data_IF_322860290601
#
_entry.id   IF_322860290601
#
_cell.length_a   1.000
_cell.length_b   1.000
_cell.length_c   1.000
_cell.angle_alpha   90.00
_cell.angle_beta   90.00
_cell.angle_gamma   90.00
#
_symmetry.space_group_name_H-M   'P 1'
#
loop_
_entity.id
_entity.type
_entity.pdbx_description
1 polymer ?
#
# COMPACT_ATOMS: atom_id res chain seq x y z
N UNK A 1 -38.21 17.11 55.09
CA UNK A 1 -38.44 15.74 54.64
C UNK A 1 -36.96 16.27 53.22
N UNK A 2 -35.97 15.86 53.19
CA UNK A 2 -35.01 15.94 51.82
C UNK A 2 -35.56 14.17 50.87
N UNK A 3 -35.84 14.74 50.10
CA UNK A 3 -35.86 13.71 49.08
C UNK A 3 -34.27 13.35 48.18
N UNK A 4 -33.98 12.17 48.86
CA UNK A 4 -33.01 11.65 48.66
C UNK A 4 -33.27 10.69 47.41
N UNK A 5 -32.80 11.24 45.88
CA UNK A 5 -33.45 9.92 44.76
C UNK A 5 -31.97 9.36 45.03
N UNK A 6 -32.28 7.88 45.56
CA UNK A 6 -31.51 6.82 44.99
C UNK A 6 -30.95 6.61 43.47
N UNK A 7 -29.50 6.95 43.50
CA UNK A 7 -29.00 6.73 42.35
C UNK A 7 -29.10 4.89 41.70
N UNK A 8 -29.93 4.60 41.57
CA UNK A 8 -29.96 3.27 41.30
C UNK A 8 -28.44 2.84 39.81
N UNK A 9 -27.65 2.21 40.60
CA UNK A 9 -26.50 1.28 39.47
C UNK A 9 -26.83 0.27 39.31
N UNK A 10 -27.97 0.93 38.07
CA UNK A 10 -28.27 0.32 36.64
C UNK A 10 -27.27 0.96 35.59
N UNK A 11 -26.42 0.45 35.43
CA UNK A 11 -25.69 0.75 34.08
C UNK A 11 -25.73 0.04 33.22
N UNK A 12 -27.24 -0.67 32.29
CA UNK A 12 -27.54 -0.97 31.60
C UNK A 12 -26.20 -1.09 30.49
N UNK A 13 -25.47 -1.48 29.78
CA UNK A 13 -24.53 -2.05 29.15
C UNK A 13 -25.58 -1.92 27.81
N UNK A 14 -25.17 -1.05 26.49
CA UNK A 14 -25.70 -1.31 25.45
C UNK A 14 -25.74 -2.25 24.79
N UNK A 15 -26.40 -2.98 24.63
CA UNK A 15 -26.22 -4.73 24.21
C UNK A 15 -26.26 -4.25 22.50
N UNK A 16 -25.08 -4.38 22.26
CA UNK A 16 -25.17 -4.37 20.28
C UNK A 16 -25.84 -5.31 19.68
N UNK A 17 -26.30 -5.23 18.70
CA UNK A 17 -27.08 -6.19 17.88
C UNK A 17 -26.16 -7.69 17.46
N UNK A 18 -26.96 -8.33 17.78
CA UNK A 18 -26.03 -9.87 17.32
C UNK A 18 -26.61 -10.21 16.49
N UNK A 19 -27.56 -9.58 15.27
CA UNK A 19 -28.23 -10.43 13.92
C UNK A 19 -26.66 -10.47 12.76
N UNK A 20 -26.56 -11.76 12.66
CA UNK A 20 -26.04 -12.59 11.88
C UNK A 20 -26.31 -12.13 10.44
N UNK A 21 -27.50 -11.87 9.96
CA UNK A 21 -27.90 -11.76 8.70
C UNK A 21 -28.09 -10.58 8.03
N UNK A 22 -27.33 -9.95 6.99
CA UNK A 22 -27.09 -8.87 5.91
C UNK A 22 -27.79 -8.72 4.90
N UNK A 23 -28.23 -9.65 4.32
CA UNK A 23 -29.52 -10.09 3.22
C UNK A 23 -29.68 -11.47 3.40
N UNK A 24 -31.00 -11.54 3.20
CA UNK A 24 -31.97 -12.75 2.59
C UNK A 24 -32.82 -12.03 1.88
N UNK A 25 -33.62 -11.62 1.81
CA UNK A 25 -34.81 -11.12 0.54
C UNK A 25 -34.21 -9.80 0.71
N UNK A 26 -33.77 -8.65 1.21
CA UNK A 26 -33.90 -7.41 2.08
C UNK A 26 -32.68 -7.20 2.64
N UNK A 27 -31.67 -6.12 2.52
CA UNK A 27 -30.89 -5.90 3.61
C UNK A 27 -31.17 -5.42 5.14
N UNK A 28 -30.81 -6.10 6.11
CA UNK A 28 -31.30 -6.27 7.47
C UNK A 28 -30.20 -5.51 8.26
N UNK A 29 -30.61 -4.88 8.88
CA UNK A 29 -30.35 -4.13 9.92
C UNK A 29 -28.94 -3.23 9.57
N UNK A 30 -29.02 -2.67 8.36
CA UNK A 30 -27.85 -2.00 7.58
C UNK A 30 -27.85 -0.59 8.01
N UNK A 31 -29.24 -0.11 8.22
CA UNK A 31 -29.24 1.50 8.18
C UNK A 31 -29.93 2.02 6.69
N UNK A 32 -29.73 3.21 6.64
CA UNK A 32 -30.18 4.00 5.10
C UNK A 32 -29.22 4.26 4.12
N UNK A 33 -27.99 4.78 4.97
CA UNK A 33 -26.57 4.60 3.80
C UNK A 33 -25.89 3.94 4.10
N UNK A 34 -25.90 2.39 3.72
CA UNK A 34 -24.76 1.32 4.11
C UNK A 34 -24.11 1.04 2.82
N UNK A 35 -24.07 1.59 1.40
CA UNK A 35 -23.76 1.31 0.44
C UNK A 35 -22.41 1.90 0.15
N UNK A 36 -21.27 1.94 0.17
CA UNK A 36 -20.23 2.72 0.02
C UNK A 36 -19.34 2.83 -1.31
N UNK A 37 -19.00 2.88 -2.39
CA UNK A 37 -18.38 2.65 -3.82
C UNK A 37 -16.94 3.02 -3.17
N UNK A 38 -16.35 2.32 -3.53
CA UNK A 38 -14.85 2.70 -3.64
C UNK A 38 -14.60 3.86 -4.57
N UNK A 39 -13.38 4.55 -4.72
CA UNK A 39 -13.20 6.05 -5.34
C UNK A 39 -12.97 4.92 -6.87
N UNK A 40 -13.37 5.32 -7.91
CA UNK A 40 -13.11 4.84 -9.25
C UNK A 40 -14.12 3.59 -9.88
N UNK A 41 -15.00 2.91 -8.67
CA UNK A 41 -15.81 2.17 -8.86
C UNK A 41 -17.11 3.09 -9.54
N UNK A 42 -17.87 1.90 -9.93
CA UNK A 42 -19.48 2.03 -11.28
C UNK A 42 -20.42 2.19 -9.63
N UNK A 43 -20.31 3.68 -9.15
CA UNK A 43 -21.16 4.06 -7.90
C UNK A 43 -23.17 2.81 -7.76
N UNK A 44 -23.43 2.96 -9.26
CA UNK A 44 -24.71 2.30 -9.58
C UNK A 44 -24.47 0.83 -9.38
N UNK A 45 -23.32 -0.12 -9.50
CA UNK A 45 -23.45 -1.40 -9.56
C UNK A 45 -23.83 -2.41 -8.71
N UNK A 46 -24.41 -2.14 -7.47
CA UNK A 46 -25.32 -2.76 -6.76
C UNK A 46 -26.75 -2.22 -6.78
N UNK A 47 -27.95 -3.24 -6.77
CA UNK A 47 -28.92 -3.23 -6.94
C UNK A 47 -29.80 -4.62 -6.35
N UNK A 48 -30.79 -4.68 -5.59
CA UNK A 48 -31.79 -6.31 -5.60
C UNK A 48 -32.65 -6.45 -6.81
N UNK A 49 -32.71 -7.71 -7.41
CA UNK A 49 -33.25 -8.36 -8.33
C UNK A 49 -34.27 -9.38 -7.43
N UNK A 50 -35.68 -8.75 -7.64
CA UNK A 50 -36.63 -9.89 -7.17
C UNK A 50 -36.87 -10.78 -8.17
N UNK A 51 -36.63 -10.89 -9.56
CA UNK A 51 -36.78 -12.20 -10.12
C UNK A 51 -35.55 -13.58 -10.10
N UNK A 52 -34.53 -13.70 -9.43
CA UNK A 52 -33.34 -14.21 -9.27
C UNK A 52 -33.03 -14.10 -7.71
N UNK A 53 -32.60 -15.27 -7.53
CA UNK A 53 -32.75 -16.18 -5.56
C UNK A 53 -32.25 -17.37 -5.88
N UNK A 54 -31.42 -17.77 -4.54
CA UNK A 54 -31.25 -19.05 -3.68
C UNK A 54 -32.70 -19.59 -2.82
N UNK A 55 -33.18 -20.35 -3.32
CA UNK A 55 -34.44 -20.50 -1.74
C UNK A 55 -35.11 -19.51 -1.60
N UNK A 56 -34.62 -17.92 -1.94
CA UNK A 56 -35.49 -17.00 -1.48
C UNK A 56 -36.08 -16.31 -2.63
N UNK A 57 -36.65 -14.82 -2.50
CA UNK A 57 -37.73 -14.18 -3.70
C UNK A 57 -36.64 -13.07 -4.63
N UNK A 58 -35.68 -12.59 -3.68
CA UNK A 58 -34.69 -11.70 -4.04
C UNK A 58 -33.11 -12.22 -3.92
N UNK A 59 -32.44 -11.62 -4.90
CA UNK A 59 -30.74 -11.68 -4.22
C UNK A 59 -30.15 -10.07 -4.74
N UNK A 60 -28.95 -9.95 -4.27
CA UNK A 60 -27.64 -8.81 -4.47
C UNK A 60 -27.51 -8.83 -5.46
N UNK A 61 -27.93 -8.11 -6.37
CA UNK A 61 -27.24 -8.03 -8.07
C UNK A 61 -26.41 -7.02 -8.59
N UNK A 62 -24.77 -7.21 -8.67
CA UNK A 62 -24.04 -6.31 -8.92
C UNK A 62 -23.21 -6.81 -10.81
N UNK A 63 -23.52 -5.22 -11.30
CA UNK A 63 -23.49 -5.25 -12.70
C UNK A 63 -22.17 -4.63 -12.73
N UNK A 64 -21.30 -5.29 -13.16
CA UNK A 64 -19.73 -5.26 -12.96
C UNK A 64 -19.61 -4.54 -15.03
N UNK A 65 -19.25 -3.19 -14.89
CA UNK A 65 -19.28 -2.47 -15.78
C UNK A 65 -18.19 -2.95 -16.97
N UNK A 66 -17.94 -2.48 -18.23
CA UNK A 66 -17.03 -3.01 -19.23
C UNK A 66 -15.77 -1.72 -18.29
N UNK A 67 -14.93 -2.34 -19.00
CA UNK A 67 -13.56 -1.60 -19.24
C UNK A 67 -13.23 0.22 -19.27
N UNK A 68 -14.48 0.33 -20.23
CA UNK A 68 -13.94 1.51 -20.64
C UNK A 68 -15.59 2.18 -20.48
N UNK A 69 -16.34 1.56 -19.55
CA UNK A 69 -17.19 2.96 -19.08
C UNK A 69 -17.10 4.02 -18.13
N UNK A 70 -17.88 5.22 -18.88
CA UNK A 70 -17.20 5.96 -18.23
C UNK A 70 -18.18 6.83 -16.68
N UNK A 71 -18.47 5.75 -15.96
CA UNK A 71 -19.23 5.78 -14.80
C UNK A 71 -18.56 5.07 -13.60
N UNK A 72 -17.08 4.14 -14.23
CA UNK A 72 -16.21 3.34 -13.50
C UNK A 72 -15.78 2.00 -14.09
N UNK A 73 -14.84 2.02 -14.21
CA UNK A 73 -14.68 0.55 -14.89
C UNK A 73 -14.47 -0.42 -14.40
N UNK A 74 -14.83 -0.92 -12.76
CA UNK A 74 -15.14 -1.89 -11.85
C UNK A 74 -16.11 -1.67 -11.04
N UNK A 75 -16.55 -2.78 -10.62
CA UNK A 75 -18.03 -2.99 -9.28
C UNK A 75 -17.02 -3.06 -8.00
N UNK A 76 -16.84 -2.06 -7.17
CA UNK A 76 -16.87 -2.64 -5.74
C UNK A 76 -17.22 -1.20 -5.10
N UNK A 77 -17.46 -1.89 -3.64
CA UNK A 77 -18.52 -1.12 -2.54
C UNK A 77 -17.89 -1.70 -1.29
N UNK A 78 -17.91 -1.18 -0.16
CA UNK A 78 -18.32 -2.03 1.40
C UNK A 78 -19.62 -1.69 1.91
N UNK A 79 -20.09 -2.58 2.45
CA UNK A 79 -21.72 -2.43 3.39
C UNK A 79 -21.18 -2.43 5.30
N UNK A 80 -21.54 -1.19 4.78
CA UNK A 80 -21.36 -0.86 6.18
C UNK A 80 -22.76 -0.40 7.15
N UNK A 81 -22.49 -0.76 8.31
CA UNK A 81 -23.71 -0.41 8.90
C UNK A 81 -23.52 1.18 9.72
N UNK A 82 -24.98 1.57 9.37
CA UNK A 82 -24.98 3.42 9.14
C UNK A 82 -26.23 3.36 10.92
N UNK A 83 -24.61 4.39 11.63
CA UNK A 83 -24.65 3.80 13.89
C UNK A 83 -23.99 2.55 14.13
N UNK A 84 -24.04 2.22 15.51
CA UNK A 84 -23.52 1.43 15.85
C UNK A 84 -23.21 0.01 15.05
N UNK A 85 -22.36 -0.68 15.60
CA UNK A 85 -21.93 -2.16 15.14
C UNK A 85 -22.99 -3.22 15.54
N UNK A 86 -22.23 -4.35 15.17
CA UNK A 86 -22.44 -5.58 16.05
C UNK A 86 -21.88 -6.22 16.57
N UNK A 87 -22.57 -7.31 17.72
CA UNK A 87 -21.59 -8.17 18.44
C UNK A 87 -21.84 -9.15 17.44
N UNK A 88 -20.30 -9.49 16.44
CA UNK A 88 -20.29 -10.58 16.26
C UNK A 88 -19.13 -12.14 16.83
N UNK A 89 -19.39 -12.08 18.47
CA UNK A 89 -18.06 -12.58 18.64
C UNK A 89 -18.42 -14.18 18.92
N UNK A 90 -20.01 -14.34 18.68
CA UNK A 90 -20.41 -15.88 18.45
C UNK A 90 -20.35 -16.15 17.33
N UNK A 91 -20.25 -15.98 15.98
CA UNK A 91 -19.74 -16.84 14.87
C UNK A 91 -18.81 -16.98 14.75
N UNK A 92 -17.99 -17.68 13.31
CA UNK A 92 -17.40 -18.57 13.39
C UNK A 92 -16.70 -18.11 10.98
N UNK A 93 -17.75 -17.77 10.78
CA UNK A 93 -18.04 -17.94 9.48
C UNK A 93 -18.64 -16.15 9.08
N UNK A 94 -18.71 -15.86 7.92
CA UNK A 94 -19.44 -15.16 7.00
C UNK A 94 -19.46 -16.04 6.06
N UNK A 95 -20.66 -16.68 5.62
CA UNK A 95 -21.61 -17.41 4.51
C UNK A 95 -22.35 -16.57 3.31
N UNK A 96 -22.48 -17.02 2.01
CA UNK A 96 -23.42 -16.81 1.29
C UNK A 96 -23.37 -17.36 0.12
N UNK A 97 -24.14 -17.67 -0.52
CA UNK A 97 -24.57 -17.80 -1.70
C UNK A 97 -23.97 -17.42 -3.19
N UNK A 98 -23.44 -17.49 -4.31
CA UNK A 98 -23.55 -16.79 -5.42
C UNK A 98 -23.39 -17.38 -6.79
N UNK A 99 -23.20 -16.69 -7.81
CA UNK A 99 -23.42 -17.14 -9.35
C UNK A 99 -22.82 -16.12 -9.86
N UNK A 100 -22.68 -16.11 -11.19
CA UNK A 100 -22.61 -15.03 -12.00
C UNK A 100 -22.97 -15.52 -13.53
N UNK A 101 -23.18 -14.45 -14.15
CA UNK A 101 -23.90 -14.59 -15.60
C UNK A 101 -22.88 -15.63 -16.63
N UNK A 102 -21.75 -16.03 -16.26
CA UNK A 102 -20.77 -16.56 -16.79
C UNK A 102 -19.48 -16.98 -15.54
N UNK A 103 -18.67 -18.04 -16.48
CA UNK A 103 -17.91 -18.56 -15.65
C UNK A 103 -16.71 -17.46 -15.38
N UNK A 104 -16.59 -17.28 -13.96
CA UNK A 104 -15.63 -15.61 -14.15
C UNK A 104 -14.85 -15.98 -12.82
N UNK A 105 -13.87 -15.02 -12.61
CA UNK A 105 -13.16 -14.90 -11.23
C UNK A 105 -13.20 -13.29 -10.70
N UNK A 106 -13.90 -12.88 -9.88
CA UNK A 106 -13.94 -11.89 -9.40
C UNK A 106 -12.50 -11.57 -8.33
N UNK A 107 -12.31 -10.01 -7.91
CA UNK A 107 -10.83 -9.58 -7.44
C UNK A 107 -10.81 -10.11 -6.44
N UNK A 108 -11.82 -9.99 -5.31
CA UNK A 108 -12.01 -9.73 -4.05
C UNK A 108 -13.53 -9.77 -3.02
N UNK A 109 -13.64 -10.55 -1.88
CA UNK A 109 -14.53 -10.06 -1.35
C UNK A 109 -14.16 -10.47 0.62
N UNK A 110 -14.89 -9.92 1.47
CA UNK A 110 -14.88 -10.12 3.08
C UNK A 110 -15.56 -9.08 3.49
N UNK A 111 -15.24 -8.83 4.81
CA UNK A 111 -15.69 -8.20 5.64
C UNK A 111 -15.05 -6.96 6.50
N UNK A 112 -15.04 -6.39 7.70
CA UNK A 112 -14.28 -5.40 8.47
C UNK A 112 -13.93 -4.40 7.88
N UNK A 113 -14.15 -4.27 6.64
CA UNK A 113 -13.81 -2.39 6.20
C UNK A 113 -14.91 -1.74 6.20
N UNK A 114 -14.37 -0.87 6.99
CA UNK A 114 -15.60 0.55 7.33
C UNK A 114 -15.08 1.83 7.18
N UNK A 115 -14.07 2.18 6.01
CA UNK A 115 -13.70 3.39 5.76
C UNK A 115 -13.06 4.44 6.97
N UNK A 116 -12.69 3.74 7.96
CA UNK A 116 -12.13 4.08 9.19
C UNK A 116 -10.46 3.22 9.41
N UNK A 117 -10.21 2.50 10.16
CA UNK A 117 -9.18 1.69 10.20
C UNK A 117 -9.18 0.79 9.28
N UNK A 118 -10.10 0.48 9.06
CA UNK A 118 -10.00 -1.41 8.72
C UNK A 118 -9.69 -2.76 9.89
N UNK A 119 -9.62 -2.10 10.67
CA UNK A 119 -8.87 -2.71 12.00
C UNK A 119 -9.31 -4.13 11.83
N UNK A 120 -10.03 -5.12 11.44
CA UNK A 120 -10.44 -6.41 11.13
C UNK A 120 -11.14 -6.54 9.78
N UNK A 121 -10.54 -6.49 9.30
CA UNK A 121 -10.66 -6.62 7.81
C UNK A 121 -10.46 -8.12 7.60
N UNK A 122 -10.80 -8.92 6.57
CA UNK A 122 -10.48 -10.58 6.13
C UNK A 122 -10.75 -10.25 4.96
N UNK A 123 -10.17 -11.04 3.79
CA UNK A 123 -10.44 -10.91 2.18
C UNK A 123 -10.22 -12.39 1.88
N UNK A 124 -10.99 -12.80 1.29
CA UNK A 124 -10.61 -13.69 0.21
C UNK A 124 -10.44 -13.16 -1.66
N UNK A 125 -9.57 -13.49 -2.26
CA UNK A 125 -9.02 -13.10 -3.12
C UNK A 125 -9.21 -13.90 -4.16
N UNK A 126 -9.59 -13.82 -5.53
CA UNK A 126 -9.43 -14.70 -6.75
C UNK A 126 -10.90 -15.61 -7.07
N UNK A 127 -11.94 -14.73 -6.17
CA UNK A 127 -13.33 -15.74 -6.20
C UNK A 127 -13.22 -16.06 -7.45
N UNK A 128 -13.61 -17.78 -7.38
CA UNK A 128 -14.42 -18.34 -8.72
C UNK A 128 -15.82 -18.17 -8.81
N UNK A 129 -16.57 -17.83 -9.14
CA UNK A 129 -18.09 -17.87 -9.40
C UNK A 129 -18.48 -18.90 -10.87
N UNK A 130 -19.31 -19.79 -10.71
CA UNK A 130 -20.00 -20.60 -11.70
C UNK A 130 -21.37 -19.35 -11.98
N UNK A 131 -22.43 -20.15 -13.12
CA UNK A 131 -23.29 -20.34 -13.61
C UNK A 131 -24.34 -20.18 -13.06
N UNK A 132 -24.26 -21.26 -11.82
CA UNK A 132 -25.13 -22.13 -10.57
C UNK A 132 -24.86 -21.35 -9.66
N UNK A 133 -25.54 -21.58 -8.70
CA UNK A 133 -25.31 -21.11 -7.37
C UNK A 133 -24.76 -21.97 -6.75
N UNK A 134 -23.56 -21.65 -5.67
CA UNK A 134 -22.36 -22.23 -5.08
C UNK A 134 -22.53 -21.61 -3.36
N UNK A 135 -21.85 -22.50 -2.29
CA UNK A 135 -21.91 -21.47 -0.76
C UNK A 135 -20.38 -21.55 -0.91
N UNK A 136 -20.52 -20.16 -0.59
CA UNK A 136 -19.02 -19.41 0.48
C UNK A 136 -19.06 -19.42 1.71
N UNK A 137 -17.82 -19.81 2.42
CA UNK A 137 -17.48 -19.38 3.71
C UNK A 137 -16.22 -19.12 3.86
N UNK A 138 -16.15 -17.57 4.39
CA UNK A 138 -15.29 -16.93 4.84
C UNK A 138 -15.04 -17.27 6.08
N UNK A 139 -14.06 -17.97 6.61
CA UNK A 139 -13.84 -18.06 8.20
C UNK A 139 -13.38 -16.96 8.88
N UNK A 140 -14.07 -16.25 10.22
CA UNK A 140 -13.40 -15.67 10.77
C UNK A 140 -12.49 -15.96 11.68
N UNK A 141 -11.17 -15.29 11.87
CA UNK A 141 -10.01 -15.34 12.29
C UNK A 141 -10.01 -15.71 13.74
N UNK A 142 -10.58 -14.38 14.28
CA UNK A 142 -10.67 -14.45 15.94
C UNK A 142 -12.07 -13.42 16.47
N UNK A 143 -13.00 -14.29 16.35
CA UNK A 143 -14.40 -13.32 16.59
C UNK A 143 -14.39 -12.83 17.74
N UNK A 144 -13.39 -12.91 18.47
CA UNK A 144 -13.54 -12.37 20.39
C UNK A 144 -13.35 -10.94 19.75
N UNK A 145 -12.66 -10.26 18.78
CA UNK A 145 -12.64 -8.99 18.23
C UNK A 145 -13.09 -8.42 17.86
N UNK A 146 -14.76 -8.85 17.03
CA UNK A 146 -15.46 -8.65 16.33
C UNK A 146 -16.67 -7.99 17.48
N UNK A 147 -16.38 -7.10 18.23
CA UNK A 147 -17.33 -6.60 19.95
C UNK A 147 -17.06 -5.21 18.76
N UNK A 148 -18.29 -4.65 18.05
CA UNK A 148 -18.76 -3.39 17.46
C UNK A 148 -18.31 -3.04 16.23
N UNK A 149 -17.97 -4.07 15.16
CA UNK A 149 -17.94 -4.48 13.95
C UNK A 149 -19.10 -3.53 13.00
N UNK A 150 -18.47 -2.97 11.90
CA UNK A 150 -19.65 -1.96 10.89
C UNK A 150 -19.26 -2.59 9.66
N UNK A 151 -18.04 -3.01 9.37
CA UNK A 151 -18.21 -3.49 8.14
C UNK A 151 -18.20 -4.94 7.73
N UNK A 152 -19.69 -5.05 6.94
CA UNK A 152 -20.45 -6.64 7.31
C UNK A 152 -20.01 -6.97 6.29
N UNK A 153 -19.72 -6.18 4.83
CA UNK A 153 -19.27 -7.08 3.58
C UNK A 153 -18.77 -5.87 2.71
N UNK A 154 -17.74 -6.46 1.49
CA UNK A 154 -17.25 -5.92 1.41
C UNK A 154 -16.60 -6.58 -0.03
N UNK A 155 -16.74 -6.12 -1.42
CA UNK A 155 -16.09 -6.63 -3.10
C UNK A 155 -15.84 -5.75 -3.83
N UNK A 156 -15.22 -6.61 -4.52
CA UNK A 156 -14.32 -5.69 -5.75
C UNK A 156 -14.31 -6.98 -7.09
N UNK A 157 -14.66 -6.11 -7.82
CA UNK A 157 -14.70 -7.07 -9.24
C UNK A 157 -14.89 -6.07 -10.60
N UNK A 158 -13.67 -6.38 -10.80
CA UNK A 158 -13.38 -5.74 -12.22
C UNK A 158 -13.49 -7.12 -13.36
N UNK A 159 -12.79 -6.55 -14.84
CA UNK A 159 -13.17 -7.19 -16.33
C UNK A 159 -11.86 -7.56 -16.66
N UNK A 160 -10.72 -7.82 -16.08
CA UNK A 160 -9.42 -8.59 -16.44
C UNK A 160 -9.49 -9.60 -17.00
N UNK A 161 -10.71 -10.23 -16.04
CA UNK A 161 -10.34 -12.07 -16.74
C UNK A 161 -11.78 -11.97 -17.78
N UNK A 162 -12.26 -11.31 -18.18
CA UNK A 162 -13.11 -11.04 -19.45
C UNK A 162 -12.88 -10.26 -20.42
N UNK A 163 -11.78 -9.65 -20.35
CA UNK A 163 -11.38 -9.10 -21.48
C UNK A 163 -11.81 -7.55 -21.93
N UNK A 164 -12.04 -7.12 -20.51
CA UNK A 164 -12.49 -5.62 -20.59
C UNK A 164 -14.26 -5.68 -20.91
N UNK A 165 -14.79 -6.82 -20.72
CA UNK A 165 -16.38 -7.11 -20.90
C UNK A 165 -17.31 -7.38 -19.28
N UNK A 166 -17.99 -6.44 -19.22
CA UNK A 166 -19.24 -6.70 -18.14
C UNK A 166 -19.69 -7.30 -17.77
N UNK A 167 -20.37 -7.87 -16.91
CA UNK A 167 -20.94 -9.08 -16.25
C UNK A 167 -21.77 -8.98 -15.36
N UNK A 168 -22.82 -9.67 -14.95
CA UNK A 168 -23.81 -9.98 -13.61
C UNK A 168 -22.93 -10.64 -12.40
N UNK A 169 -23.17 -10.63 -11.27
CA UNK A 169 -22.74 -11.94 -10.57
C UNK A 169 -24.11 -11.29 -9.68
N UNK A 170 -24.32 -12.22 -9.10
CA UNK A 170 -25.79 -12.20 -7.60
C UNK A 170 -25.38 -13.07 -6.39
N UNK A 171 -25.51 -12.55 -5.27
CA UNK A 171 -25.37 -12.89 -4.26
C UNK A 171 -26.54 -12.77 -3.47
N UNK A 172 -26.47 -13.94 -2.35
CA UNK A 172 -27.80 -14.48 -1.57
C UNK A 172 -27.48 -14.97 -0.54
N UNK A 173 -28.31 -15.03 0.42
CA UNK A 173 -28.46 -15.63 1.98
C UNK A 173 -27.14 -15.23 2.48
N UNK A 174 -26.66 -13.73 2.64
CA UNK A 174 -25.37 -13.35 3.17
C UNK A 174 -25.71 -13.29 4.71
N UNK A 175 -24.79 -13.91 5.20
CA UNK A 175 -24.88 -13.41 7.39
C UNK A 175 -24.01 -14.11 7.37
N UNK A 176 -23.12 -14.04 8.45
CA UNK A 176 -22.87 -14.41 10.09
C UNK A 176 -23.28 -15.24 10.67
N UNK A 177 -22.51 -16.75 10.21
CA UNK A 177 -22.72 -18.24 10.95
C UNK A 177 -21.67 -18.75 12.05
N UNK A 178 -22.41 -19.21 12.57
CA UNK A 178 -21.86 -20.13 13.62
C UNK A 178 -21.83 -21.59 13.22
N UNK A 179 -21.24 -22.24 12.07
CA UNK A 179 -21.21 -23.40 11.57
C UNK A 179 -20.36 -24.38 12.34
N UNK A 180 -20.14 -23.91 13.19
CA UNK A 180 -19.10 -25.35 14.42
C UNK A 180 -18.02 -26.40 13.56
N UNK A 181 -17.88 -26.19 12.57
CA UNK A 181 -16.81 -26.99 11.24
C UNK A 181 -15.72 -26.38 10.82
N UNK A 182 -15.45 -25.30 11.01
CA UNK A 182 -14.42 -24.37 10.97
C UNK A 182 -13.44 -24.94 11.75
N UNK A 183 -12.05 -25.84 11.20
CA UNK A 183 -11.00 -25.90 12.44
C UNK A 183 -9.77 -26.04 11.70
N UNK A 184 -8.79 -26.95 12.76
CA UNK A 184 -7.53 -26.63 12.41
C UNK A 184 -7.06 -25.47 12.14
N UNK A 185 -6.65 -23.61 13.02
CA UNK A 185 -6.03 -22.88 12.31
C UNK A 185 -5.02 -23.20 12.00
N UNK A 186 -4.50 -22.12 10.99
CA UNK A 186 -2.63 -22.22 11.19
C UNK A 186 -2.62 -20.94 10.37
N UNK A 187 -2.16 -19.53 11.04
CA UNK A 187 -1.81 -18.62 10.50
C UNK A 187 -0.45 -18.42 10.39
N UNK A 188 -0.26 -17.39 9.14
CA UNK A 188 1.21 -17.15 8.74
C UNK A 188 1.40 -15.56 8.72
N UNK A 189 2.38 -15.27 8.96
CA UNK A 189 3.28 -14.01 8.60
C UNK A 189 4.12 -13.95 7.34
N UNK A 190 4.26 -12.93 6.07
CA UNK A 190 5.16 -12.98 5.33
C UNK A 190 5.08 -14.35 4.41
N UNK A 191 3.78 -14.53 4.14
CA UNK A 191 3.22 -16.00 3.43
C UNK A 191 3.96 -17.25 4.07
N UNK A 192 4.39 -17.14 4.97
CA UNK A 192 4.92 -18.65 6.12
C UNK A 192 6.27 -18.57 5.77
N UNK A 193 7.08 -17.37 5.58
CA UNK A 193 8.62 -17.37 5.25
C UNK A 193 9.16 -16.95 5.80
N UNK A 194 10.62 -17.63 6.53
CA UNK A 194 11.62 -16.92 7.11
C UNK A 194 12.44 -15.33 6.71
N UNK A 195 12.09 -14.29 6.75
CA UNK A 195 12.58 -13.51 5.99
C UNK A 195 13.70 -12.64 6.77
N UNK A 196 14.79 -12.43 6.11
CA UNK A 196 15.91 -11.65 6.48
C UNK A 196 15.87 -10.26 6.17
N UNK A 197 15.82 -9.42 6.75
CA UNK A 197 15.45 -8.37 6.24
C UNK A 197 16.44 -7.10 6.84
N UNK A 198 17.65 -6.59 6.25
CA UNK A 198 18.40 -5.55 6.59
C UNK A 198 17.69 -4.14 6.36
N UNK A 199 18.14 -3.47 7.41
CA UNK A 199 17.29 -2.20 8.09
C UNK A 199 18.32 -0.91 8.51
N UNK A 200 17.96 0.31 8.39
CA UNK A 200 18.66 1.12 9.18
C UNK A 200 17.92 1.91 10.58
N UNK A 201 18.11 2.41 11.12
CA UNK A 201 17.09 2.49 12.54
C UNK A 201 16.49 3.92 11.97
N UNK A 202 15.51 3.83 12.53
CA UNK A 202 14.59 5.31 12.56
C UNK A 202 13.52 4.93 11.16
N UNK A 203 13.98 3.92 10.13
CA UNK A 203 12.92 3.30 9.53
C UNK A 203 11.56 3.10 9.81
N UNK A 204 10.44 2.73 9.46
CA UNK A 204 9.20 1.87 10.14
C UNK A 204 9.04 1.01 8.65
N UNK A 205 9.20 -0.74 8.75
CA UNK A 205 8.97 -1.20 7.97
C UNK A 205 7.85 -1.91 7.90
N UNK A 206 6.87 -2.93 7.32
CA UNK A 206 5.49 -2.82 7.26
C UNK A 206 5.65 -4.69 6.94
N UNK A 207 4.55 -5.58 7.99
CA UNK A 207 4.89 -6.81 7.64
C UNK A 207 3.50 -7.52 7.10
N UNK A 208 3.84 -8.16 6.00
CA UNK A 208 3.10 -8.45 4.72
C UNK A 208 2.72 -9.91 5.24
N UNK A 209 1.97 -10.16 4.13
CA UNK A 209 1.46 -11.52 3.95
C UNK A 209 0.95 -12.31 4.92
N UNK A 210 0.44 -11.06 5.55
CA UNK A 210 -0.74 -12.08 6.65
C UNK A 210 -1.97 -12.91 6.47
N UNK A 211 -1.52 -14.63 6.63
CA UNK A 211 -3.19 -14.91 6.20
C UNK A 211 -3.50 -15.68 7.16
N UNK A 212 -4.57 -16.79 7.63
CA UNK A 212 -4.96 -17.39 8.02
C UNK A 212 -5.70 -18.88 7.25
N UNK A 213 -5.07 -19.72 7.44
CA UNK A 213 -5.48 -21.39 6.90
C UNK A 213 -6.20 -22.10 7.61
N UNK A 214 -7.87 -22.28 6.85
CA UNK A 214 -8.45 -23.03 8.00
C UNK A 214 -8.90 -24.18 7.18
N UNK A 215 -9.39 -25.61 7.78
CA UNK A 215 -10.00 -26.84 7.29
C UNK A 215 -11.98 -26.49 7.39
N UNK A 216 -12.12 -26.40 5.98
CA UNK A 216 -14.12 -26.26 6.20
C UNK A 216 -14.58 -27.39 6.63
N UNK A 217 -15.53 -27.54 7.30
CA UNK A 217 -16.94 -28.83 6.89
C UNK A 217 -16.71 -30.00 5.62
N UNK A 218 -16.32 -29.32 4.67
CA UNK A 218 -16.28 -29.83 3.14
C UNK A 218 -14.81 -30.75 2.96
N UNK A 219 -13.96 -30.63 3.98
CA UNK A 219 -12.73 -31.50 3.92
C UNK A 219 -11.62 -30.26 3.13
N UNK A 220 -12.00 -29.17 2.70
CA UNK A 220 -11.09 -28.93 2.17
C UNK A 220 -10.34 -27.40 2.94
N UNK A 221 -9.17 -27.19 2.76
CA UNK A 221 -8.14 -25.93 3.07
C UNK A 221 -8.73 -24.38 2.77
N UNK A 222 -8.82 -23.62 2.94
CA UNK A 222 -9.52 -22.32 2.83
C UNK A 222 -8.61 -21.13 3.54
N UNK A 223 -7.92 -20.53 2.87
CA UNK A 223 -6.85 -19.60 3.10
C UNK A 223 -7.23 -17.99 3.04
N UNK A 224 -7.48 -16.72 4.00
CA UNK A 224 -7.92 -15.48 3.75
C UNK A 224 -6.96 -14.79 4.24
N UNK A 225 -6.99 -13.63 3.74
CA UNK A 225 -5.79 -12.60 4.13
C UNK A 225 -6.51 -12.23 5.14
N UNK A 226 -5.68 -11.41 6.33
CA UNK A 226 -5.84 -11.14 7.61
C UNK A 226 -5.60 -9.84 8.08
N UNK A 227 -6.28 -9.00 8.20
CA UNK A 227 -5.95 -7.70 8.94
C UNK A 227 -4.37 -7.66 10.11
N UNK A 228 -3.86 -6.96 10.39
CA UNK A 228 -2.84 -6.99 11.47
C UNK A 228 -3.26 -7.25 12.65
N UNK A 229 -3.88 -6.58 13.41
CA UNK A 229 -4.59 -6.19 14.48
C UNK A 229 -5.63 -7.61 14.75
N UNK A 230 -5.45 -9.04 14.26
CA UNK A 230 -5.80 -9.92 14.63
C UNK A 230 -4.60 -10.90 15.42
N UNK A 231 -3.44 -10.64 14.91
CA UNK A 231 -2.41 -10.75 15.09
C UNK A 231 -1.59 -10.27 16.90
N UNK A 232 -1.31 -11.27 17.62
CA UNK A 232 -0.40 -10.96 18.55
C UNK A 232 1.11 -10.86 18.26
N UNK A 233 1.66 -9.92 17.89
CA UNK A 233 3.10 -10.12 17.04
C UNK A 233 4.07 -9.80 18.59
N UNK A 234 5.40 -10.55 18.51
CA UNK A 234 6.45 -10.68 19.55
C UNK A 234 7.34 -10.23 18.68
N UNK A 235 8.35 -9.14 19.37
CA UNK A 235 9.94 -9.32 18.87
C UNK A 235 10.79 -9.63 20.04
N UNK A 236 11.78 -10.65 19.68
CA UNK A 236 12.87 -10.86 20.84
C UNK A 236 14.00 -9.70 21.30
N UNK A 237 13.64 -8.44 20.87
CA UNK A 237 14.17 -7.29 21.48
C UNK A 237 13.19 -6.40 20.86
N UNK A 238 12.35 -5.42 21.63
CA UNK A 238 11.30 -4.64 21.66
C UNK A 238 11.63 -3.40 21.72
N UNK A 239 12.73 -3.13 22.34
CA UNK A 239 13.69 -1.63 22.31
C UNK A 239 13.77 -1.95 21.27
N UNK A 240 13.94 -2.54 19.87
CA UNK A 240 14.62 -2.63 18.64
C UNK A 240 14.55 -2.19 17.91
N UNK A 241 13.34 -3.81 18.11
CA UNK A 241 11.77 -3.72 16.89
C UNK A 241 11.04 -3.80 17.57
N UNK A 242 9.81 -2.66 17.26
CA UNK A 242 9.04 -2.35 18.02
C UNK A 242 7.65 -2.54 17.04
N UNK A 243 6.26 -3.64 17.41
CA UNK A 243 5.63 -3.73 16.33
C UNK A 243 4.30 -3.17 17.00
N UNK A 244 3.70 -2.24 15.71
CA UNK A 244 2.11 -1.76 16.32
C UNK A 244 1.14 -2.59 16.06
N UNK A 245 -0.36 -2.51 16.69
CA UNK A 245 -1.54 -2.90 16.26
C UNK A 245 -1.89 -3.07 14.60
N UNK A 246 -1.17 -2.40 13.99
CA UNK A 246 -1.54 -2.31 12.14
C UNK A 246 -0.50 -2.73 11.63
N UNK A 247 0.91 -3.66 12.18
CA UNK A 247 1.97 -4.53 11.60
C UNK A 247 2.83 -3.44 11.04
N UNK A 248 3.14 -2.48 11.64
CA UNK A 248 4.53 -1.64 11.29
C UNK A 248 5.45 -1.81 12.44
N UNK A 249 6.35 -1.71 11.95
CA UNK A 249 7.32 -2.11 12.71
C UNK A 249 8.51 -0.29 12.83
N UNK A 250 8.95 -0.57 13.75
CA UNK A 250 9.89 0.79 14.30
C UNK A 250 11.01 0.18 14.23
N UNK A 251 12.27 0.55 13.93
CA UNK A 251 13.13 -0.12 14.40
C UNK A 251 14.57 0.48 14.56
N UNK A 252 15.35 0.54 15.23
CA UNK A 252 16.58 1.07 16.23
C UNK A 252 17.72 -0.54 15.60
N UNK A 253 18.67 0.73 15.96
CA UNK A 253 20.21 -0.15 15.57
C UNK A 253 20.48 -1.65 16.23
N UNK A 254 20.63 -2.26 15.84
CA UNK A 254 20.86 -4.04 16.58
C UNK A 254 20.22 -5.06 15.67
N UNK A 255 20.21 -6.41 15.95
CA UNK A 255 18.99 -7.50 15.88
C UNK A 255 18.06 -7.97 16.24
N UNK A 256 17.07 -7.88 15.70
CA UNK A 256 15.76 -8.91 16.38
C UNK A 256 15.37 -9.84 15.19
N UNK A 257 14.02 -10.68 16.11
CA UNK A 257 13.30 -11.61 15.35
C UNK A 257 11.85 -11.41 15.70
N UNK A 258 11.33 -10.87 15.02
CA UNK A 258 9.83 -10.93 15.08
C UNK A 258 9.03 -12.07 14.34
N UNK A 259 8.28 -12.55 15.43
CA UNK A 259 7.22 -13.47 15.30
C UNK A 259 5.50 -13.28 15.85
N UNK A 260 4.92 -13.97 15.91
CA UNK A 260 3.38 -13.71 15.88
C UNK A 260 2.55 -15.32 16.47
N UNK A 261 1.53 -14.38 16.73
CA UNK A 261 0.45 -15.20 17.04
C UNK A 261 -1.09 -15.34 16.49
N UNK A 262 -1.78 -15.94 16.85
CA UNK A 262 -3.30 -15.35 16.36
C UNK A 262 -4.29 -16.58 17.12
N UNK A 263 -4.98 -15.95 17.97
CA UNK A 263 -5.51 -17.05 18.46
C UNK A 263 -5.24 -17.89 19.54
N UNK A 264 -3.89 -17.71 20.01
CA UNK A 264 -3.13 -18.57 20.57
C UNK A 264 -2.54 -19.69 19.76
N UNK A 265 -2.29 -19.68 18.59
CA UNK A 265 -1.35 -20.62 17.23
C UNK A 265 0.00 -19.90 17.51
N UNK A 266 0.74 -20.12 17.10
CA UNK A 266 1.84 -19.99 16.44
C UNK A 266 1.61 -19.66 14.75
N UNK A 267 2.37 -18.73 14.41
CA UNK A 267 2.44 -18.06 13.02
C UNK A 267 3.23 -18.91 12.20
N UNK A 268 3.11 -19.27 11.07
CA UNK A 268 4.10 -19.38 10.17
C UNK A 268 5.10 -18.59 9.67
N UNK A 269 6.59 -18.65 9.87
CA UNK A 269 6.77 -17.38 9.35
C UNK A 269 7.84 -16.64 10.49
N UNK A 270 9.00 -16.05 9.80
CA UNK A 270 9.42 -15.30 11.00
C UNK A 270 9.80 -13.88 10.11
N UNK A 271 10.10 -12.56 11.11
CA UNK A 271 11.21 -11.83 10.10
C UNK A 271 12.49 -11.48 11.17
N UNK A 272 13.59 -11.74 10.47
CA UNK A 272 14.87 -10.92 11.29
C UNK A 272 14.94 -9.85 10.46
N UNK A 273 15.27 -8.91 11.54
CA UNK A 273 15.86 -7.83 10.79
C UNK A 273 16.98 -7.78 11.72
N UNK A 274 18.17 -7.23 10.69
CA UNK A 274 19.28 -6.17 10.81
C UNK A 274 19.32 -5.31 10.65
N UNK A 275 19.18 -4.16 11.92
CA UNK A 275 19.16 -2.22 11.76
C UNK A 275 21.09 -2.31 11.80
N UNK A 276 21.40 -1.43 10.81
CA UNK A 276 22.83 -0.98 11.40
C UNK A 276 22.33 0.76 11.53
N UNK A 277 22.86 0.84 12.88
CA UNK A 277 23.21 2.56 12.87
C UNK A 277 21.67 3.23 12.86
N UNK A 278 22.06 4.50 13.11
CA UNK A 278 21.27 5.84 12.68
C UNK A 278 21.61 6.15 10.91
N UNK A 279 20.56 5.65 10.11
CA UNK A 279 20.78 6.37 8.68
C UNK A 279 20.79 7.75 8.94
N UNK A 280 21.58 8.25 8.87
CA UNK A 280 22.25 10.10 8.64
C UNK A 280 20.93 10.46 7.64
N UNK A 281 20.08 11.12 7.69
CA UNK A 281 19.46 12.01 6.73
C UNK A 281 20.74 13.00 5.94
N UNK A 282 19.83 13.56 4.85
CA UNK A 282 20.56 14.63 4.07
C UNK A 282 20.87 15.80 4.86
N UNK A 283 21.79 16.36 5.06
CA UNK A 283 21.56 17.74 5.55
C UNK A 283 20.82 19.07 4.94
N UNK A 284 19.84 18.92 6.49
CA UNK A 284 18.43 20.28 5.60
C UNK A 284 18.75 21.46 5.16
N UNK A 285 18.27 22.03 3.62
CA UNK A 285 18.67 22.98 2.84
C UNK A 285 18.46 24.15 3.76
N UNK A 286 19.27 25.10 4.12
CA UNK A 286 19.13 26.60 4.44
C UNK A 286 18.83 27.49 3.20
N UNK A 287 18.97 27.40 1.80
CA UNK A 287 18.61 28.38 1.29
C UNK A 287 17.18 28.69 1.58
N UNK A 288 17.35 30.38 1.25
CA UNK A 288 15.83 31.31 0.74
C UNK A 288 14.53 30.09 -0.06
N UNK A 289 13.78 29.62 0.36
CA UNK A 289 13.23 29.17 -0.61
C UNK A 289 12.51 30.10 -2.18
N UNK A 290 12.71 31.58 -2.36
CA UNK A 290 12.84 32.44 -3.24
C UNK A 290 14.28 32.39 -4.08
N UNK A 291 14.97 31.79 -3.72
CA UNK A 291 16.30 30.97 -4.38
C UNK A 291 16.63 30.22 -4.98
N UNK A 292 15.52 29.23 -5.13
CA UNK A 292 15.43 27.80 -5.56
C UNK A 292 14.41 27.42 -5.93
N UNK A 293 14.54 26.93 -7.28
CA UNK A 293 13.78 25.54 -7.94
C UNK A 293 14.16 24.28 -7.58
N UNK A 294 13.23 23.70 -6.75
CA UNK A 294 13.21 22.52 -6.33
C UNK A 294 12.63 21.25 -6.85
N UNK A 295 13.31 20.07 -7.51
CA UNK A 295 13.19 19.21 -7.86
C UNK A 295 12.44 17.78 -6.88
N UNK A 296 13.62 17.84 -5.77
CA UNK A 296 13.33 17.11 -5.10
C UNK A 296 14.03 17.59 -3.42
N UNK A 297 13.03 17.82 -2.56
CA UNK A 297 12.91 18.61 -1.43
C UNK A 297 12.06 18.28 -0.62
N UNK A 298 11.71 17.63 1.09
CA UNK A 298 11.09 18.01 1.95
C UNK A 298 11.13 19.10 2.57
N UNK A 299 12.10 20.08 1.89
CA UNK A 299 12.15 21.65 2.88
C UNK A 299 12.17 22.22 1.65
N UNK A 300 11.38 22.43 0.35
CA UNK A 300 10.79 23.18 -0.67
C UNK A 300 9.61 22.46 -1.11
N UNK A 301 9.02 23.53 -2.30
CA UNK A 301 7.37 22.92 -2.53
C UNK A 301 8.98 22.56 -4.20
N UNK A 302 8.18 21.60 -4.53
CA UNK A 302 8.99 20.94 -5.38
C UNK A 302 8.25 21.33 -6.64
N UNK A 303 8.64 21.47 -8.08
CA UNK A 303 8.16 21.59 -9.45
C UNK A 303 7.44 20.05 -9.95
N UNK A 304 6.63 19.95 -10.37
CA UNK A 304 6.11 18.37 -11.17
C UNK A 304 7.21 17.57 -11.46
N UNK A 305 7.43 16.41 -11.14
CA UNK A 305 8.13 15.64 -11.55
C UNK A 305 7.38 14.48 -12.43
N UNK A 306 8.28 13.97 -14.14
CA UNK A 306 7.84 12.84 -14.59
C UNK A 306 7.60 11.43 -13.96
N UNK A 307 9.10 11.26 -13.12
CA UNK A 307 9.49 10.30 -12.68
C UNK A 307 11.02 10.20 -12.15
N UNK A 308 11.91 9.46 -11.22
CA UNK A 308 12.70 9.45 -10.77
C UNK A 308 13.72 7.99 -11.05
N UNK A 309 12.71 7.56 -11.84
CA UNK A 309 13.35 6.56 -12.54
C UNK A 309 12.76 6.41 -13.94
N UNK A 310 13.61 6.25 -14.62
CA UNK A 310 12.91 6.23 -16.44
C UNK A 310 13.00 4.65 -16.87
N UNK A 311 13.47 3.91 -16.05
CA UNK A 311 13.61 2.06 -16.37
C UNK A 311 13.64 1.89 -18.24
N UNK A 312 15.04 2.76 -18.69
CA UNK A 312 15.14 2.53 -19.80
C UNK A 312 15.35 1.30 -20.50
N UNK A 313 15.18 0.22 -20.92
CA UNK A 313 15.15 -0.91 -21.38
C UNK A 313 15.90 -0.73 -22.76
N UNK A 314 16.88 -1.81 -22.88
CA UNK A 314 16.78 -2.76 -22.14
C UNK A 314 18.45 -2.51 -21.29
N UNK A 315 19.01 -1.42 -21.23
CA UNK A 315 20.20 -0.71 -21.17
C UNK A 315 20.34 -0.54 -19.54
N UNK A 316 19.20 -0.09 -19.16
CA UNK A 316 19.06 0.36 -17.62
C UNK A 316 18.79 -1.25 -16.37
N UNK A 317 19.59 -0.89 -15.62
CA UNK A 317 19.72 -2.53 -14.69
C UNK A 317 19.27 -1.36 -13.23
N UNK A 318 19.16 0.11 -13.14
CA UNK A 318 19.19 0.08 -11.96
C UNK A 318 17.52 0.01 -11.38
N UNK A 319 17.16 -0.27 -10.44
CA UNK A 319 15.92 -0.50 -9.73
C UNK A 319 16.07 1.06 -8.40
N UNK A 320 15.09 1.35 -8.08
CA UNK A 320 14.36 2.33 -7.49
C UNK A 320 13.47 2.03 -6.25
N UNK A 321 13.71 2.64 -4.76
CA UNK A 321 12.70 2.46 -4.00
C UNK A 321 12.86 3.67 -3.00
N UNK A 322 11.71 4.48 -3.03
CA UNK A 322 11.65 5.67 -2.14
C UNK A 322 11.46 5.12 -0.53
N UNK A 323 12.40 5.66 0.13
CA UNK A 323 12.49 5.71 1.47
C UNK A 323 12.43 6.82 2.45
N UNK A 324 11.73 6.65 3.46
CA UNK A 324 11.61 7.64 4.40
C UNK A 324 12.26 7.11 5.68
N UNK A 325 12.60 8.27 6.35
CA UNK A 325 13.43 8.61 7.73
C UNK A 325 13.27 9.89 8.49
N UNK A 326 12.31 9.61 9.54
CA UNK A 326 12.26 10.84 10.42
C UNK A 326 11.45 12.00 9.70
N UNK A 327 10.81 11.57 8.77
CA UNK A 327 10.11 12.36 7.77
C UNK A 327 10.51 12.86 6.52
N UNK A 328 11.86 12.72 6.57
CA UNK A 328 12.48 12.81 5.55
C UNK A 328 12.65 12.06 4.13
N UNK A 329 12.04 12.28 3.10
CA UNK A 329 11.98 11.36 1.67
C UNK A 329 13.56 11.25 1.17
N UNK A 330 13.81 10.25 0.69
CA UNK A 330 14.81 10.02 -0.46
C UNK A 330 14.78 8.44 -0.89
N UNK A 331 15.67 8.81 -2.10
CA UNK A 331 15.42 7.89 -3.10
C UNK A 331 16.48 7.08 -3.24
N UNK A 332 16.44 6.27 -2.85
CA UNK A 332 17.15 4.83 -3.25
C UNK A 332 17.69 4.40 -4.33
N UNK A 333 18.59 4.02 -4.80
CA UNK A 333 19.01 3.23 -5.94
C UNK A 333 19.64 1.77 -6.03
N UNK A 334 19.00 1.11 -6.39
CA UNK A 334 19.66 -0.66 -6.19
C UNK A 334 20.36 -0.85 -7.58
N UNK A 335 20.84 -2.07 -8.16
CA UNK A 335 21.55 -2.33 -9.42
C UNK A 335 22.31 -1.04 -9.90
N UNK A 336 22.70 -0.65 -9.55
CA UNK A 336 22.96 0.90 -10.66
C UNK A 336 23.94 0.77 -11.22
N UNK A 337 23.49 0.92 -12.55
CA UNK A 337 24.10 1.69 -13.69
C UNK A 337 23.71 3.08 -14.32
N UNK A 338 23.14 3.43 -14.35
CA UNK A 338 22.71 5.02 -14.91
C UNK A 338 20.98 4.82 -14.48
N UNK A 339 21.05 6.55 -13.77
CA UNK A 339 18.95 6.26 -13.88
C UNK A 339 18.96 7.80 -13.97
N UNK A 340 17.77 8.59 -14.82
CA UNK A 340 17.21 9.53 -15.04
C UNK A 340 16.00 9.78 -14.00
N UNK A 341 15.94 11.66 -13.76
CA UNK A 341 14.78 12.14 -13.07
C UNK A 341 14.52 13.32 -14.09
N UNK A 342 13.40 12.96 -15.08
CA UNK A 342 13.14 13.60 -15.40
C UNK A 342 11.77 14.62 -15.20
N UNK A 343 11.60 16.18 -15.48
CA UNK A 343 10.65 16.61 -14.73
C UNK A 343 10.37 17.89 -16.38
N UNK A 344 9.25 17.17 -17.49
CA UNK A 344 9.36 17.96 -18.74
C UNK A 344 8.07 18.33 -18.98
N UNK A 345 6.99 18.29 -18.00
CA UNK A 345 5.04 18.57 -18.28
C UNK A 345 4.92 19.45 -17.11
N UNK A 346 5.48 20.63 -16.93
CA UNK A 346 6.25 21.09 -17.85
C UNK A 346 8.18 20.99 -17.62
N UNK A 347 9.08 21.76 -18.72
CA UNK A 347 10.08 22.02 -18.72
C UNK A 347 10.26 23.04 -17.85
N UNK A 348 11.69 23.25 -17.15
CA UNK A 348 12.11 24.05 -16.29
C UNK A 348 13.13 25.46 -16.39
N UNK A 349 12.88 26.64 -16.16
CA UNK A 349 13.59 27.77 -16.75
C UNK A 349 14.80 28.08 -15.57
N UNK A 350 15.49 27.54 -15.59
CA UNK A 350 17.11 27.94 -14.40
C UNK A 350 18.00 29.23 -15.05
N UNK A 351 17.78 29.66 -15.80
CA UNK A 351 18.18 31.04 -16.32
C UNK A 351 18.89 31.92 -15.26
N UNK A 352 18.23 32.30 -14.16
CA UNK A 352 18.24 32.70 -12.76
C UNK A 352 19.10 31.99 -12.04
N UNK A 353 18.53 30.49 -12.24
CA UNK A 353 19.55 29.76 -10.73
C UNK A 353 20.36 28.30 -11.69
N UNK A 354 21.64 29.61 -11.86
CA UNK A 354 22.91 28.75 -12.03
C UNK A 354 23.70 27.44 -12.41
N UNK A 355 23.18 27.06 -10.36
CA UNK A 355 24.00 26.29 -9.90
C UNK A 355 22.61 25.55 -9.24
N UNK A 356 23.44 23.88 -9.43
CA UNK A 356 22.58 22.66 -9.48
C UNK A 356 23.41 22.07 -7.71
N UNK A 357 22.35 21.78 -6.95
CA UNK A 357 22.54 21.24 -5.87
C UNK A 357 22.08 19.70 -5.84
N UNK A 358 22.71 18.80 -5.06
CA UNK A 358 22.09 17.33 -4.59
C UNK A 358 23.18 16.24 -3.66
N UNK A 359 22.32 16.41 -2.47
CA UNK A 359 22.95 15.46 -1.63
C UNK A 359 23.04 13.76 -2.24
N UNK A 360 23.75 12.92 -2.04
CA UNK A 360 24.25 11.65 -2.46
C UNK A 360 25.15 10.90 -0.93
N UNK A 361 24.65 9.85 -0.80
CA UNK A 361 24.69 9.15 0.67
C UNK A 361 25.04 7.89 -0.70
N UNK A 362 26.48 6.97 -0.40
CA UNK A 362 27.13 5.96 -1.03
C UNK A 362 27.06 4.99 0.65
N UNK A 363 26.84 3.61 0.87
CA UNK A 363 27.20 3.13 1.61
C UNK A 363 28.74 2.35 1.82
N UNK A 364 28.42 2.21 0.56
CA UNK A 364 29.89 1.34 0.62
C UNK A 364 30.67 2.10 -1.24
N UNK A 365 32.19 2.30 -0.72
CA UNK A 365 32.64 3.40 -1.62
C UNK A 365 33.33 2.20 -2.67
N UNK A 366 33.23 2.02 -4.37
CA UNK A 366 34.10 1.30 -5.18
C UNK A 366 35.39 1.88 -5.23
N UNK A 367 36.21 1.46 -4.55
CA UNK A 367 37.63 1.35 -5.05
C UNK A 367 37.96 2.24 -6.21
N UNK A 368 36.63 2.02 -7.45
CA UNK A 368 36.92 2.34 -9.29
C UNK A 368 35.85 3.22 -9.07
N UNK A 369 35.33 4.10 -8.21
CA UNK A 369 34.13 5.18 -8.18
C UNK A 369 34.89 5.92 -9.30
N UNK A 370 33.61 6.45 -10.17
CA UNK A 370 33.46 7.12 -11.44
C UNK A 370 32.31 7.92 -11.55
N UNK A 371 31.99 8.77 -11.29
CA UNK A 371 30.39 9.15 -11.06
C UNK A 371 29.59 10.57 -12.48
N UNK A 372 28.98 10.27 -13.04
CA UNK A 372 28.89 11.35 -14.01
C UNK A 372 27.06 12.21 -13.62
N UNK A 373 27.00 13.40 -13.77
CA UNK A 373 25.73 14.03 -13.48
C UNK A 373 25.99 14.91 -15.60
N UNK A 374 24.47 14.33 -15.72
CA UNK A 374 24.16 14.91 -17.13
C UNK A 374 23.19 15.26 -16.70
N UNK A 375 23.24 17.02 -16.96
CA UNK A 375 21.88 18.14 -17.22
C UNK A 375 21.34 18.23 -18.64
N UNK A 376 20.31 18.21 -19.16
CA UNK A 376 19.78 18.72 -20.23
C UNK A 376 18.76 19.74 -20.35
N UNK A 377 19.11 20.26 -21.15
CA UNK A 377 17.86 21.62 -21.78
C UNK A 377 17.25 20.53 -23.31
N UNK A 378 15.89 21.02 -22.97
CA UNK A 378 15.77 20.09 -24.35
C UNK A 378 14.85 21.17 -25.36
N UNK A 379 15.45 22.50 -25.23
CA UNK A 379 15.58 23.12 -26.34
C UNK A 379 14.13 23.62 -26.31
N UNK A 380 14.01 24.53 -27.32
CA UNK A 380 12.67 25.23 -28.19
C UNK A 380 11.36 24.13 -28.06
N UNK A 381 11.37 23.12 -28.63
CA UNK A 381 10.52 22.09 -28.95
C UNK A 381 9.40 21.08 -27.17
N UNK A 382 10.91 21.79 -26.22
CA UNK A 382 10.40 20.81 -25.10
C UNK A 382 10.26 19.70 -25.10
N UNK A 383 10.92 18.30 -26.04
CA UNK A 383 10.99 17.61 -25.74
C UNK A 383 12.10 16.69 -25.46
N UNK A 384 12.28 15.16 -25.21
CA UNK A 384 13.27 15.08 -25.34
C UNK A 384 14.06 14.35 -26.53
N UNK A 385 15.05 14.28 -26.74
CA UNK A 385 15.44 13.54 -28.03
C UNK A 385 15.33 14.28 -29.31
N UNK A 386 16.25 15.02 -29.66
CA UNK A 386 15.86 15.73 -31.23
C UNK A 386 17.26 16.11 -31.72
N UNK A 387 17.44 17.75 -32.42
CA UNK A 387 18.61 17.86 -32.55
C UNK A 387 18.94 19.29 -32.14
N UNK A 388 18.12 19.76 -30.98
CA UNK A 388 18.06 21.40 -30.53
C UNK A 388 18.45 21.31 -29.07
N UNK A 389 18.31 19.44 -28.19
CA UNK A 389 18.94 19.29 -27.38
C UNK A 389 19.85 19.63 -27.04
N UNK A 390 20.45 20.14 -25.49
CA UNK A 390 21.89 20.70 -25.10
C UNK A 390 21.90 20.03 -24.04
N UNK A 391 23.08 19.21 -23.41
CA UNK A 391 23.44 19.07 -21.93
C UNK A 391 24.69 19.16 -21.63
N UNK A 392 24.63 19.02 -20.25
CA UNK A 392 26.42 19.79 -19.64
C UNK A 392 26.34 18.19 -18.58
N UNK A 393 27.92 17.59 -18.95
CA UNK A 393 28.33 16.69 -17.99
C UNK A 393 29.28 17.10 -17.09
N UNK A 394 28.90 16.51 -15.79
CA UNK A 394 29.68 16.92 -14.69
C UNK A 394 30.19 15.76 -13.92
N UNK A 395 31.26 15.69 -13.61
CA UNK A 395 32.22 14.28 -13.59
C UNK A 395 32.51 14.45 -11.66
N UNK A 396 32.40 13.53 -10.85
CA UNK A 396 32.98 13.18 -9.68
C UNK A 396 33.25 12.01 -9.37
N UNK A 397 34.61 11.66 -8.45
CA UNK A 397 35.32 10.90 -8.74
C UNK A 397 35.32 10.44 -7.02
N UNK A 398 36.32 9.18 -6.40
CA UNK A 398 35.94 9.25 -5.58
C UNK A 398 36.62 9.72 -4.19
N UNK A 399 37.46 11.51 -4.44
CA UNK A 399 37.93 11.81 -3.67
C UNK A 399 36.25 12.94 -3.74
N UNK A 400 35.52 12.59 -4.33
CA UNK A 400 34.36 14.10 -3.96
C UNK A 400 33.18 13.18 -2.97
N UNK A 401 33.50 11.93 -2.33
CA UNK A 401 32.61 10.92 -1.46
C UNK A 401 33.66 10.60 -0.14
N UNK A 402 32.50 10.36 0.64
CA UNK A 402 33.45 9.65 1.67
C UNK A 402 31.81 8.50 2.07
N UNK A 403 32.56 7.45 1.97
CA UNK A 403 31.59 5.82 2.59
C UNK A 403 30.91 6.20 3.79
N UNK A 404 29.34 6.22 3.66
CA UNK A 404 29.08 6.12 5.26
C UNK A 404 28.48 7.40 5.33
N UNK A 405 28.72 8.41 4.61
CA UNK A 405 28.27 9.76 4.67
C UNK A 405 27.36 10.72 3.91
N UNK A 406 26.90 11.70 3.90
CA UNK A 406 26.33 12.51 2.76
C UNK A 406 27.08 13.78 2.25
N UNK A 407 27.47 12.78 0.83
CA UNK A 407 28.15 14.21 -0.05
C UNK A 407 27.12 15.57 -0.61
N UNK A 408 27.57 16.65 -0.58
CA UNK A 408 26.96 17.72 -0.81
C UNK A 408 27.85 17.91 -2.54
N UNK A 409 27.21 17.64 -3.43
CA UNK A 409 27.68 17.78 -4.94
C UNK A 409 27.19 19.33 -5.15
N UNK A 410 28.06 20.45 -5.56
CA UNK A 410 27.48 21.58 -6.38
C UNK A 410 28.29 21.89 -7.78
N UNK A 411 27.25 22.02 -8.19
CA UNK A 411 28.14 22.33 -9.80
C UNK A 411 27.06 23.35 -10.63
N UNK A 412 28.24 24.34 -11.28
CA UNK A 412 27.58 25.22 -11.83
C UNK A 412 26.88 24.80 -13.20
N UNK A 413 25.99 25.05 -13.80
CA UNK A 413 25.49 24.87 -15.23
C UNK A 413 25.47 25.99 -15.70
N UNK A 414 26.26 25.79 -17.15
CA UNK A 414 27.25 26.67 -18.15
C UNK A 414 26.69 26.42 -19.24
N UNK A 415 25.47 25.88 -19.35
CA UNK A 415 25.03 25.99 -21.04
C UNK A 415 24.30 27.36 -21.33
N UNK A 416 24.54 28.08 -22.40
CA UNK A 416 24.09 28.97 -22.96
C UNK A 416 22.64 29.42 -22.57
N UNK A 417 21.65 28.14 -22.80
CA UNK A 417 20.59 28.43 -23.01
C UNK A 417 20.18 27.53 -21.87
N UNK A 418 19.06 27.66 -20.67
CA UNK A 418 18.65 26.56 -19.82
C UNK A 418 17.37 27.02 -19.36
N UNK A 419 16.05 27.44 -20.55
CA UNK A 419 14.90 28.16 -20.20
C UNK A 419 14.27 26.32 -20.25
N UNK A 420 14.64 25.65 -20.66
CA UNK A 420 14.06 24.38 -21.12
C UNK A 420 14.66 23.04 -20.66
N UNK A 421 15.05 22.94 -19.04
CA UNK A 421 15.54 21.59 -18.50
C UNK A 421 14.54 21.07 -17.98
N UNK A 422 14.70 19.43 -18.40
CA UNK A 422 13.93 18.42 -18.79
C UNK A 422 14.45 17.02 -18.24
N UNK A 423 15.62 17.16 -17.65
CA UNK A 423 16.22 15.73 -17.54
C UNK A 423 17.57 15.91 -16.67
N UNK A 424 17.74 15.55 -15.55
CA UNK A 424 19.18 14.89 -15.28
C UNK A 424 18.87 13.23 -14.66
N UNK A 425 20.42 13.23 -15.07
CA UNK A 425 20.62 11.67 -15.54
C UNK A 425 22.14 11.48 -14.70
N UNK A 426 21.95 10.02 -13.62
CA UNK A 426 22.96 9.70 -13.01
C UNK A 426 23.90 8.81 -13.46
N UNK A 427 25.00 8.75 -13.62
CA UNK A 427 25.68 7.37 -14.71
C UNK A 427 26.58 6.87 -13.76
N UNK A 428 27.20 5.68 -13.74
CA UNK A 428 28.53 5.06 -13.71
C UNK A 428 28.93 4.95 -14.69
N UNK A 429 30.29 5.80 -14.83
CA UNK A 429 31.15 6.14 -15.94
C UNK A 429 32.62 4.84 -16.28
N UNK A 430 33.84 4.73 -17.15
CA UNK A 430 34.60 4.17 -16.66
C UNK A 430 34.80 2.64 -16.02
N UNK A 431 33.90 1.99 -16.04
CA UNK A 431 33.23 0.62 -15.50
C UNK A 431 33.43 0.79 -13.99
N UNK A 432 32.99 1.66 -13.30
CA UNK A 432 32.59 2.78 -12.02
C UNK A 432 31.79 0.79 -11.23
N UNK A 433 32.11 0.62 -10.26
CA UNK A 433 30.89 -0.75 -9.53
C UNK A 433 30.45 -0.49 -8.06
N UNK A 434 30.08 0.92 -8.92
CA UNK A 434 29.11 1.74 -7.80
C UNK A 434 27.77 1.05 -8.03
N UNK A 435 27.41 0.03 -6.89
CA UNK A 435 25.85 -0.96 -7.05
C UNK A 435 24.62 -0.14 -6.12
N UNK A 436 24.79 0.65 -5.29
CA UNK A 436 24.02 1.00 -4.20
C UNK A 436 24.23 2.64 -3.82
N UNK A 437 23.38 3.78 -3.81
CA UNK A 437 23.28 4.79 -3.54
C UNK A 437 21.60 5.95 -3.19
N UNK A 438 22.01 6.46 -2.37
CA UNK A 438 20.73 7.26 -1.97
C UNK A 438 20.84 8.68 -2.26
N UNK A 439 19.61 9.49 -2.46
CA UNK A 439 19.94 10.67 -3.40
C UNK A 439 18.61 11.57 -2.75
N UNK A 440 19.28 12.86 -2.48
CA UNK A 440 17.66 13.52 -1.35
C UNK A 440 18.44 14.77 -2.25
N UNK A 441 17.61 16.10 -1.85
CA UNK A 441 18.19 17.64 -1.66
C UNK A 441 18.38 18.12 -3.54
N UNK A 442 17.45 17.57 -4.29
CA UNK A 442 17.46 17.69 -5.99
C UNK A 442 17.35 19.27 -5.86
N UNK A 443 17.80 20.57 -6.35
CA UNK A 443 17.26 21.75 -7.18
C UNK A 443 18.67 22.97 -7.62
N UNK A 444 18.07 23.34 -8.02
CA UNK A 444 18.57 24.66 -8.91
C UNK A 444 18.45 25.89 -7.91
N UNK A 445 19.88 26.64 -8.10
CA UNK A 445 19.57 27.83 -7.07
C UNK A 445 20.86 28.73 -7.65
N UNK A 446 20.43 30.42 -6.91
CA UNK A 446 21.11 31.63 -7.30
C UNK A 446 22.43 31.61 -7.03
N UNK A 447 22.78 31.71 -5.52
CA UNK A 447 23.94 31.86 -5.39
C UNK A 447 24.22 30.73 -4.10
#
# INVERSE_FOLDING_TARGET
MSCERDISDQVEFAHLSKTGEIFTDSPIGLGSDFYFPYTGSKATAWSVDEGEGYESFASMRFDVPNANDPAGNYAGAIFRVDGSGRDLTEFDALTFWAKASQGVVIGEVGFGQDFGLNKYQVSENNVSLSTNWQKFVIPIPDASKLFDERGMFWYSAGTQNTGGNGYTFWIDELKFEKLGTIGQPRPAILNGNDVVQDAFSGIVLELTGLTQTFNLGSGLNKTVNVAPSYFDFTSSEPSLAFIDEFGNISVSSGSAVITATLGGVEAEGSMTINAVGAFDVAPTPTRDPSDVISIFSDSYTNVPVDFFNGYWEPWQTTLSSDFVVDGNNMINYTNFNFVGTQFANPTVDITDYPNLHVNIYIPEEPANLDFLITVRDFGPDQADGGGDDTFQQIFFDGDDFEAGTWSTLEAQITLPTRNNMGLIIYENINGSSLNELYVDNIYFYKN
#
